data_IF_052925042996
#
_entry.id   IF_052925042996
#
_cell.length_a   1.000
_cell.length_b   1.000
_cell.length_c   1.000
_cell.angle_alpha   90.00
_cell.angle_beta   90.00
_cell.angle_gamma   90.00
#
_symmetry.space_group_name_H-M   'P 1'
#
loop_
_entity.id
_entity.type
_entity.pdbx_description
1 polymer ?
#
# COMPACT_ATOMS: atom_id res chain seq x y z
N UNK A 1 -7.63 -11.59 25.01
CA UNK A 1 -7.15 -11.85 23.42
C UNK A 1 -7.31 -11.05 22.39
N UNK A 2 -8.44 -10.15 22.43
CA UNK A 2 -8.64 -9.06 21.58
C UNK A 2 -7.07 -8.28 21.78
N UNK A 3 -6.90 -7.30 23.12
CA UNK A 3 -5.78 -6.58 22.83
C UNK A 3 -4.41 -7.23 22.62
N UNK A 4 -4.29 -8.17 22.39
CA UNK A 4 -2.99 -9.65 21.83
C UNK A 4 -2.93 -9.08 19.98
N UNK A 5 -4.31 -8.77 19.44
CA UNK A 5 -4.15 -9.61 17.87
C UNK A 5 -4.19 -7.92 17.58
N UNK A 6 -4.64 -6.69 18.51
CA UNK A 6 -4.83 -5.15 17.61
C UNK A 6 -3.19 -5.02 18.00
N UNK A 7 -2.69 -5.42 19.51
CA UNK A 7 -1.24 -5.12 18.96
C UNK A 7 -0.03 -6.15 17.96
N UNK A 8 -0.68 -6.85 17.81
CA UNK A 8 -0.49 -7.55 16.82
C UNK A 8 0.04 -7.13 15.57
N UNK A 9 -1.05 -6.26 15.21
CA UNK A 9 -1.61 -5.79 13.95
C UNK A 9 -0.79 -4.29 13.60
N UNK A 10 -0.86 -3.89 14.92
CA UNK A 10 -0.10 -2.42 15.01
C UNK A 10 1.25 -2.62 14.63
N UNK A 11 1.60 -3.39 15.47
CA UNK A 11 3.00 -3.76 15.02
C UNK A 11 3.22 -4.41 13.72
N UNK A 12 3.00 -4.51 12.70
CA UNK A 12 2.95 -5.23 11.61
C UNK A 12 2.96 -3.64 10.45
N UNK A 13 1.89 -2.86 11.12
CA UNK A 13 1.42 -2.01 10.16
C UNK A 13 2.59 -1.13 9.61
N UNK A 14 2.58 -1.12 7.75
CA UNK A 14 3.35 0.03 7.34
C UNK A 14 2.89 1.67 7.52
N UNK A 15 3.99 2.23 7.73
CA UNK A 15 3.78 3.34 8.14
C UNK A 15 4.41 4.36 7.04
N UNK A 16 5.37 3.83 6.15
CA UNK A 16 6.01 4.80 5.36
C UNK A 16 5.08 4.92 4.07
N UNK A 17 3.90 5.81 3.61
CA UNK A 17 3.27 6.17 2.82
C UNK A 17 3.01 7.57 2.91
N UNK A 18 2.34 8.46 1.76
CA UNK A 18 2.64 9.53 0.95
C UNK A 18 1.33 9.99 0.55
N UNK A 19 0.75 11.18 0.28
CA UNK A 19 -0.03 11.86 -0.88
C UNK A 19 0.81 12.45 -1.52
N UNK A 20 1.16 11.89 -2.82
CA UNK A 20 2.15 12.63 -4.02
C UNK A 20 0.96 13.33 -4.93
N UNK A 21 1.33 14.80 -5.54
CA UNK A 21 0.68 15.51 -6.19
C UNK A 21 1.04 15.08 -7.97
N UNK A 22 0.04 14.71 -8.16
CA UNK A 22 0.23 14.03 -9.42
C UNK A 22 -1.06 14.62 -10.44
N UNK A 23 -0.46 15.66 -11.48
CA UNK A 23 -1.44 16.44 -11.83
C UNK A 23 -2.73 17.48 -11.53
N UNK A 24 -2.23 17.75 -10.38
CA UNK A 24 -3.18 18.63 -9.23
C UNK A 24 -4.41 17.75 -8.84
N UNK A 25 -3.86 16.20 -8.36
CA UNK A 25 -4.66 15.15 -7.67
C UNK A 25 -3.55 14.68 -6.69
N UNK A 26 -4.39 14.37 -5.24
CA UNK A 26 -3.44 13.66 -4.71
C UNK A 26 -3.77 12.22 -4.72
N UNK A 27 -1.96 11.66 -4.87
CA UNK A 27 -2.33 9.94 -5.74
C UNK A 27 -1.95 9.58 -4.06
N UNK A 28 -2.51 8.12 -3.79
CA UNK A 28 -1.89 7.23 -2.47
C UNK A 28 -0.49 6.74 -2.48
N UNK A 29 0.62 7.28 -2.08
CA UNK A 29 1.76 6.42 -2.32
C UNK A 29 2.18 5.29 -1.13
N UNK A 30 2.56 4.48 -1.52
CA UNK A 30 3.26 3.76 -0.65
C UNK A 30 4.71 3.66 -0.92
N UNK A 31 5.65 3.74 -0.24
CA UNK A 31 7.33 4.11 -0.58
C UNK A 31 7.93 2.60 0.75
N UNK A 32 8.37 2.28 -0.33
CA UNK A 32 9.42 0.74 -0.48
C UNK A 32 10.79 0.77 0.29
N UNK A 33 11.24 -0.05 0.52
CA UNK A 33 12.30 0.12 0.89
C UNK A 33 13.35 0.48 -0.54
N UNK A 34 14.54 0.75 -0.58
CA UNK A 34 15.21 0.60 -1.98
C UNK A 34 15.73 -0.55 -3.03
N UNK A 35 15.67 -1.60 -2.19
CA UNK A 35 16.09 -2.75 -2.78
C UNK A 35 14.71 -3.58 -3.29
N UNK A 36 13.90 -3.25 -2.34
CA UNK A 36 12.34 -3.89 -2.72
C UNK A 36 12.10 -3.41 -4.08
N UNK A 37 11.89 -1.88 -4.08
CA UNK A 37 11.64 -1.21 -5.41
C UNK A 37 12.64 -1.77 -6.59
N UNK A 38 13.86 -1.76 -6.39
CA UNK A 38 14.69 -2.05 -7.44
C UNK A 38 14.12 -3.51 -7.55
N UNK A 39 13.82 -4.21 -7.26
CA UNK A 39 13.59 -5.57 -7.58
C UNK A 39 11.94 -5.75 -8.09
N UNK A 40 11.48 -4.78 -8.13
CA UNK A 40 10.32 -5.18 -8.68
C UNK A 40 10.30 -4.45 -9.86
N UNK A 41 11.15 -3.26 -10.23
CA UNK A 41 11.62 -2.41 -11.07
C UNK A 41 12.11 -3.51 -12.30
N UNK A 42 13.61 -4.32 -11.77
CA UNK A 42 14.25 -5.21 -12.48
C UNK A 42 13.60 -6.18 -13.14
N UNK A 43 11.78 -6.19 -12.57
CA UNK A 43 11.52 -7.52 -13.09
C UNK A 43 10.44 -6.99 -14.11
N UNK A 44 9.84 -6.21 -13.72
CA UNK A 44 8.20 -4.98 -14.44
C UNK A 44 9.00 -4.75 -15.29
N UNK A 45 9.94 -3.41 -15.25
CA UNK A 45 10.62 -2.36 -16.19
C UNK A 45 10.47 -2.90 -17.51
N UNK A 46 9.91 -1.62 -18.65
CA UNK A 46 9.79 -1.94 -20.01
C UNK A 46 8.60 -3.31 -20.48
N UNK A 47 7.99 -3.90 -19.34
CA UNK A 47 7.03 -4.59 -20.03
C UNK A 47 5.27 -4.06 -19.55
N UNK A 48 4.58 -4.51 -20.58
CA UNK A 48 3.29 -4.48 -20.24
C UNK A 48 2.91 -5.34 -19.11
N UNK A 49 2.40 -5.00 -17.78
CA UNK A 49 2.40 -5.44 -16.65
C UNK A 49 0.79 -4.76 -16.09
N UNK A 50 -0.18 -5.95 -16.08
CA UNK A 50 -1.39 -5.67 -14.72
C UNK A 50 -0.94 -6.22 -13.41
N UNK A 51 -1.38 -5.46 -13.04
CA UNK A 51 -1.24 -5.30 -11.02
C UNK A 51 -2.90 -5.67 -10.59
N UNK A 52 -2.75 -6.48 -10.24
CA UNK A 52 -4.36 -7.33 -9.26
C UNK A 52 -4.19 -6.71 -7.96
N UNK A 53 -4.71 -5.80 -7.83
CA UNK A 53 -5.02 -4.77 -6.29
C UNK A 53 -5.84 -5.18 -5.80
N UNK A 54 -5.65 -6.17 -4.30
CA UNK A 54 -6.64 -6.55 -3.63
C UNK A 54 -6.82 -5.46 -2.12
N UNK A 55 -7.68 -5.19 -2.00
CA UNK A 55 -8.31 -4.71 -0.60
C UNK A 55 -8.59 -5.32 0.56
N UNK A 56 -8.16 -5.71 1.53
CA UNK A 56 -9.51 -6.35 2.43
C UNK A 56 -8.77 -5.73 4.14
N UNK A 57 -10.17 -4.96 3.79
CA UNK A 57 -11.02 -4.32 5.36
C UNK A 57 -10.88 -5.73 6.25
N UNK A 58 -9.94 -5.09 7.01
CA UNK A 58 -10.19 -5.95 8.62
C UNK A 58 -10.79 -4.92 9.86
N UNK A 59 -11.88 -5.32 10.30
CA UNK A 59 -12.24 -4.38 11.68
C UNK A 59 -12.44 -5.23 12.42
N UNK A 60 -12.05 -5.22 13.88
CA UNK A 60 -12.16 -5.59 15.08
C UNK A 60 -13.16 -5.45 16.02
N UNK A 61 -14.35 -4.87 15.62
CA UNK A 61 -15.83 -4.21 16.41
C UNK A 61 -15.23 -3.40 17.26
N UNK A 62 -14.20 -3.17 17.91
CA UNK A 62 -14.09 -2.22 18.62
C UNK A 62 -13.68 -0.63 17.99
N UNK A 63 -14.03 -0.76 16.73
CA UNK A 63 -13.36 0.89 15.90
C UNK A 63 -12.02 0.80 15.60
N UNK A 64 -11.13 -0.42 15.60
CA UNK A 64 -9.80 -0.53 14.71
C UNK A 64 -10.04 -1.10 13.23
N UNK A 65 -9.43 -0.27 12.43
CA UNK A 65 -10.05 -0.84 11.25
C UNK A 65 -8.43 -0.98 10.34
N UNK A 66 -8.48 -1.70 9.86
CA UNK A 66 -6.84 -2.49 8.94
C UNK A 66 -7.18 -2.68 7.33
N UNK A 67 -6.76 -1.92 6.40
CA UNK A 67 -6.72 -2.56 5.45
C UNK A 67 -5.10 -3.83 4.79
N UNK A 68 -5.22 -4.72 4.82
CA UNK A 68 -4.39 -5.30 3.86
C UNK A 68 -4.81 -4.99 2.51
N UNK A 69 -3.77 -4.41 1.90
CA UNK A 69 -3.24 -4.17 0.65
C UNK A 69 -2.55 -5.39 -0.10
N UNK A 70 -3.41 -6.16 -1.25
CA UNK A 70 -2.19 -6.95 -1.68
C UNK A 70 -2.30 -6.65 -3.07
N UNK A 71 -0.80 -6.27 -4.08
CA UNK A 71 -0.49 -6.42 -4.95
C UNK A 71 -0.05 -7.22 -6.06
N UNK A 72 -0.28 -8.15 -6.77
CA UNK A 72 -0.17 -9.17 -7.49
C UNK A 72 -0.02 -8.81 -8.98
N UNK A 73 1.34 -8.95 -9.17
CA UNK A 73 2.30 -8.60 -10.73
C UNK A 73 1.80 -9.42 -11.66
N UNK A 74 1.33 -9.55 -13.31
CA UNK A 74 1.21 -10.87 -13.79
C UNK A 74 2.16 -10.65 -13.91
N UNK A 75 3.89 -10.26 -14.44
CA UNK A 75 4.95 -10.61 -14.57
C UNK A 75 5.71 -10.20 -13.30
N UNK A 76 6.72 -11.20 -13.83
CA UNK A 76 8.10 -11.56 -12.45
C UNK A 76 7.89 -12.08 -11.62
N UNK A 77 6.31 -12.44 -11.24
CA UNK A 77 5.83 -13.66 -10.09
C UNK A 77 6.06 -13.07 -8.67
N UNK A 78 6.02 -11.33 -9.21
CA UNK A 78 5.88 -10.82 -7.70
C UNK A 78 4.73 -10.72 -7.17
N UNK A 79 4.15 -10.63 -5.33
CA UNK A 79 3.26 -10.09 -4.72
C UNK A 79 3.96 -9.49 -3.50
N UNK A 80 3.61 -8.63 -3.22
CA UNK A 80 3.44 -7.27 -2.44
C UNK A 80 2.31 -7.31 -1.63
N UNK A 81 2.58 -7.34 -0.33
CA UNK A 81 1.63 -7.08 0.95
C UNK A 81 1.78 -5.73 1.49
N UNK A 82 0.63 -5.37 1.90
CA UNK A 82 1.34 -3.93 3.36
C UNK A 82 -0.18 -4.23 4.04
N UNK A 83 -0.61 -4.03 5.10
CA UNK A 83 -0.97 -3.61 6.41
C UNK A 83 -1.31 -2.21 6.68
N UNK A 84 -1.76 -1.39 6.14
CA UNK A 84 -2.68 0.02 6.86
C UNK A 84 -3.27 0.33 7.86
N UNK A 85 -3.20 1.18 8.56
CA UNK A 85 -3.95 1.67 9.47
C UNK A 85 -4.89 2.58 9.37
N UNK A 86 -6.22 2.38 8.96
CA UNK A 86 -7.20 3.20 8.10
C UNK A 86 -7.70 4.26 9.31
N UNK A 87 -7.92 3.99 10.35
CA UNK A 87 -8.00 5.00 11.34
C UNK A 87 -6.72 6.57 11.46
N UNK A 88 -5.38 5.90 10.95
CA UNK A 88 -4.35 7.14 10.49
C UNK A 88 -4.48 7.05 9.36
N UNK A 89 -4.79 6.77 7.88
CA UNK A 89 -4.82 6.89 6.85
C UNK A 89 -5.88 7.37 6.35
N UNK A 90 -6.83 7.57 6.21
CA UNK A 90 -8.11 7.77 5.93
C UNK A 90 -8.10 9.09 4.53
N UNK A 91 -7.35 9.48 4.97
CA UNK A 91 -6.99 10.31 3.98
C UNK A 91 -6.03 9.57 2.40
N UNK A 92 -5.26 8.47 2.33
CA UNK A 92 -4.77 8.11 1.49
C UNK A 92 -6.06 7.16 0.85
N UNK A 93 -7.54 6.41 1.61
CA UNK A 93 -8.04 5.67 0.83
C UNK A 93 -9.13 6.59 0.39
N UNK A 94 -9.85 7.94 0.76
CA UNK A 94 -10.39 9.09 0.06
C UNK A 94 -9.33 9.25 -1.46
N UNK A 95 -8.12 9.63 -1.41
CA UNK A 95 -7.19 9.83 -2.26
C UNK A 95 -7.18 8.25 -3.10
N UNK A 96 -7.30 7.52 -2.77
CA UNK A 96 -7.40 5.85 -3.73
C UNK A 96 -8.28 5.95 -4.40
N UNK A 97 -9.63 5.99 -3.91
CA UNK A 97 -11.04 6.20 -4.46
C UNK A 97 -11.80 7.42 -5.11
N UNK A 98 -11.11 8.38 -5.22
CA UNK A 98 -11.18 9.46 -6.20
C UNK A 98 -10.45 9.40 -7.15
N UNK A 99 -9.29 8.88 -7.29
CA UNK A 99 -7.84 8.62 -8.33
C UNK A 99 -7.44 7.48 -8.85
N UNK A 100 -8.33 6.31 -8.32
CA UNK A 100 -7.96 4.77 -8.68
C UNK A 100 -6.80 4.87 -9.38
N UNK A 101 -5.43 5.47 -8.65
CA UNK A 101 -4.28 5.50 -8.54
C UNK A 101 -3.59 5.48 -7.66
N UNK A 102 -2.59 4.27 -7.49
CA UNK A 102 -1.87 3.87 -6.36
C UNK A 102 -0.26 3.71 -6.45
N UNK A 103 0.49 4.13 -6.51
CA UNK A 103 1.78 4.56 -6.67
C UNK A 103 2.95 3.91 -5.67
N UNK A 104 3.72 3.24 -5.96
CA UNK A 104 4.76 2.85 -5.35
C UNK A 104 6.09 3.67 -5.71
N UNK A 105 6.90 4.33 -4.61
CA UNK A 105 8.19 4.53 -4.65
C UNK A 105 9.10 4.46 -3.46
N UNK A 106 10.49 4.31 -4.39
CA UNK A 106 11.91 4.52 -2.94
C UNK A 106 12.04 5.33 -2.05
N UNK A 107 12.22 5.55 -0.95
CA UNK A 107 12.54 7.15 -0.60
C UNK A 107 12.79 8.15 -1.43
N UNK A 108 13.98 7.35 -1.87
CA UNK A 108 15.07 8.65 -2.86
C UNK A 108 14.49 8.83 -4.56
N UNK A 109 13.11 8.50 -4.86
CA UNK A 109 12.80 8.74 -6.03
C UNK A 109 11.44 9.36 -6.28
N UNK A 110 11.53 10.37 -4.80
CA UNK A 110 10.34 11.26 -4.61
C UNK A 110 11.00 12.55 -5.55
#
# INVERSE_FOLDING_TARGET
MEDNELERLLSQRHKDFVLFDFNDKKVPCIILDETRFDNIMKSVAGRPVSVETNLHILQDGSGHVFVKITLNFSQGGIEQQFLLYANESLKFFEALAETSLLALSSPHSQ
#
